data_IF_937060913093
#
_entry.id   IF_937060913093
#
_cell.length_a   1.000
_cell.length_b   1.000
_cell.length_c   1.000
_cell.angle_alpha   90.00
_cell.angle_beta   90.00
_cell.angle_gamma   90.00
#
_symmetry.space_group_name_H-M   'P 1'
#
loop_
_entity.id
_entity.type
_entity.pdbx_description
1 polymer ?
#
# COMPACT_ATOMS: atom_id res chain seq x y z
N UNK A 1 -0.40 10.77 -7.16
CA UNK A 1 -0.16 9.66 -6.79
C UNK A 1 -1.18 9.81 -6.16
N UNK A 2 -2.76 8.73 -5.91
CA UNK A 2 -3.49 8.81 -5.44
C UNK A 2 -4.49 6.90 -5.06
N UNK A 3 -4.47 6.79 -3.95
CA UNK A 3 -4.61 5.51 -3.53
C UNK A 3 -6.20 5.13 -4.04
N UNK A 4 -7.06 6.18 -4.11
CA UNK A 4 -8.16 5.64 -4.14
C UNK A 4 -9.08 5.72 -5.84
N UNK A 5 -9.87 5.16 -5.64
CA UNK A 5 -10.39 5.61 -7.10
C UNK A 5 -11.02 6.78 -7.24
N UNK A 6 -11.47 7.36 -6.53
CA UNK A 6 -11.86 8.82 -6.28
C UNK A 6 -11.33 9.93 -5.71
N UNK A 7 -11.21 11.14 -5.62
CA UNK A 7 -10.60 12.19 -5.05
C UNK A 7 -11.03 12.97 -3.90
N UNK A 8 -11.84 12.41 -3.40
CA UNK A 8 -12.68 13.08 -2.44
C UNK A 8 -12.31 12.92 -1.22
N UNK A 9 -11.95 11.44 -0.91
CA UNK A 9 -11.20 11.60 0.54
C UNK A 9 -10.14 12.15 0.97
N UNK A 10 -9.25 12.18 0.24
CA UNK A 10 -7.64 12.60 0.39
C UNK A 10 -7.27 13.35 -0.58
N UNK A 11 -8.45 14.56 -1.07
CA UNK A 11 -8.05 16.16 -1.10
C UNK A 11 -9.20 16.70 -0.95
N UNK A 12 -9.25 18.31 -1.72
CA UNK A 12 -9.94 19.05 -0.65
C UNK A 12 -10.73 19.67 -2.38
N UNK A 13 -10.90 18.37 -3.18
CA UNK A 13 -12.03 18.29 -4.90
C UNK A 13 -13.44 18.99 -4.65
N UNK A 14 -13.74 18.74 -3.21
CA UNK A 14 -15.21 19.34 -3.20
C UNK A 14 -14.96 20.85 -2.78
N UNK A 15 -14.43 21.08 -1.96
CA UNK A 15 -14.30 23.16 -1.92
C UNK A 15 -13.38 23.06 -2.89
N UNK A 16 -12.55 22.90 -4.13
CA UNK A 16 -12.43 24.04 -4.81
C UNK A 16 -12.80 23.63 -5.99
N UNK A 17 -13.77 22.86 -6.32
CA UNK A 17 -15.38 23.11 -7.17
C UNK A 17 -16.26 23.54 -6.48
N UNK A 18 -16.93 24.37 -5.09
CA UNK A 18 -17.93 24.53 -4.64
C UNK A 18 -18.57 23.19 -4.89
N UNK A 19 -18.55 22.36 -4.34
CA UNK A 19 -19.30 21.27 -4.20
C UNK A 19 -18.84 20.90 -2.66
N UNK A 20 -20.20 19.89 -2.09
CA UNK A 20 -20.34 19.54 -1.01
C UNK A 20 -18.47 18.52 -0.38
N UNK A 21 -17.87 18.69 0.21
CA UNK A 21 -16.62 17.75 0.85
C UNK A 21 -17.16 16.43 0.73
N UNK A 22 -15.98 15.87 0.28
CA UNK A 22 -16.59 13.99 0.66
C UNK A 22 -16.07 13.59 1.69
N UNK A 23 -17.00 13.06 2.98
CA UNK A 23 -17.08 12.73 3.99
C UNK A 23 -17.08 11.08 4.34
N UNK A 24 -15.68 10.51 4.60
CA UNK A 24 -15.27 8.99 4.47
C UNK A 24 -16.40 8.46 5.82
N UNK A 25 -16.88 9.16 6.68
CA UNK A 25 -17.58 8.33 7.75
C UNK A 25 -18.98 8.59 7.28
N UNK A 26 -19.43 9.09 6.30
CA UNK A 26 -20.97 9.07 5.71
C UNK A 26 -21.15 8.18 4.61
N UNK A 27 -20.03 8.29 3.60
CA UNK A 27 -19.96 8.02 1.91
C UNK A 27 -20.44 9.10 0.72
N UNK A 28 -20.72 10.45 1.51
CA UNK A 28 -21.48 11.29 0.77
C UNK A 28 -20.29 12.54 0.87
N UNK A 29 -20.94 13.29 -0.08
CA UNK A 29 -20.15 14.45 -0.72
C UNK A 29 -19.68 14.00 -1.99
N UNK A 30 -18.58 15.51 -2.81
CA UNK A 30 -18.40 15.29 -3.79
C UNK A 30 -16.80 14.14 -4.19
N UNK A 31 -16.97 12.62 -4.65
CA UNK A 31 -15.90 12.35 -4.79
C UNK A 31 -15.93 11.92 -6.34
N UNK A 32 -15.03 12.94 -7.22
CA UNK A 32 -15.10 12.12 -8.85
C UNK A 32 -13.78 11.55 -8.81
N UNK A 33 -14.32 10.24 -10.13
CA UNK A 33 -13.24 9.00 -10.13
C UNK A 33 -12.01 9.88 -10.86
N UNK A 34 -10.74 9.30 -10.49
CA UNK A 34 -9.66 9.25 -10.87
C UNK A 34 -9.52 9.55 -12.46
N UNK A 35 -9.71 8.71 -12.59
CA UNK A 35 -10.00 8.16 -14.14
C UNK A 35 -10.71 8.91 -15.24
N UNK A 36 -10.94 9.68 -14.58
CA UNK A 36 -12.33 10.64 -15.79
C UNK A 36 -11.62 12.25 -15.64
N UNK A 37 -10.44 12.06 -15.01
CA UNK A 37 -10.37 13.77 -14.38
C UNK A 37 -8.78 14.26 -15.27
N UNK A 38 -8.45 15.18 -15.56
CA UNK A 38 -7.25 15.51 -16.30
C UNK A 38 -6.45 15.91 -15.04
N UNK A 39 -4.95 15.28 -15.12
CA UNK A 39 -3.98 15.62 -14.38
C UNK A 39 -3.80 16.79 -14.31
N UNK A 40 -3.65 17.37 -15.91
CA UNK A 40 -3.03 19.05 -15.93
C UNK A 40 -4.39 19.87 -15.97
N UNK A 41 -4.27 20.82 -15.17
CA UNK A 41 -4.84 22.18 -14.74
C UNK A 41 -5.90 21.83 -14.10
N UNK A 42 -5.84 20.29 -13.29
CA UNK A 42 -6.94 20.15 -12.62
C UNK A 42 -6.37 18.85 -11.12
N UNK A 43 -6.46 18.05 -11.57
CA UNK A 43 -5.99 16.87 -10.61
C UNK A 43 -4.48 17.66 -9.67
N UNK A 44 -3.31 18.64 -10.29
CA UNK A 44 -2.43 18.99 -9.85
C UNK A 44 -2.15 20.17 -9.39
N UNK A 45 -3.93 20.63 -9.18
CA UNK A 45 -3.77 21.75 -7.87
C UNK A 45 -4.93 21.94 -6.93
N UNK A 46 -5.25 20.05 -6.81
CA UNK A 46 -5.68 19.51 -5.63
C UNK A 46 -4.80 19.98 -4.46
N UNK A 47 -5.39 19.84 -3.07
CA UNK A 47 -4.80 20.02 -1.88
C UNK A 47 -4.77 18.69 -1.52
N UNK A 48 -3.79 18.06 -0.86
CA UNK A 48 -3.71 16.79 0.07
C UNK A 48 -4.39 16.97 1.31
N UNK A 49 -5.38 16.03 1.46
CA UNK A 49 -6.76 15.91 3.22
C UNK A 49 -5.55 14.65 3.54
N UNK A 50 -5.34 14.91 4.88
CA UNK A 50 -5.01 13.85 5.86
C UNK A 50 -5.90 12.65 6.62
N UNK A 51 -5.82 12.24 7.51
CA UNK A 51 -6.86 11.20 8.02
C UNK A 51 -7.38 12.00 8.86
N UNK A 52 -7.45 13.27 9.13
CA UNK A 52 -8.23 13.90 10.27
C UNK A 52 -8.80 15.09 9.62
N UNK A 53 -9.16 14.86 8.32
CA UNK A 53 -9.49 15.76 7.15
C UNK A 53 -8.94 17.20 6.97
N UNK A 54 -7.53 17.63 7.39
CA UNK A 54 -7.51 18.59 7.88
C UNK A 54 -6.85 18.76 6.16
N UNK A 55 -6.51 19.89 5.25
CA UNK A 55 -6.08 20.49 4.27
C UNK A 55 -4.89 21.33 4.00
N UNK A 56 -4.09 20.34 3.09
CA UNK A 56 -2.31 20.78 3.60
C UNK A 56 -2.18 21.64 2.69
N UNK A 57 -1.34 22.04 2.36
CA UNK A 57 -0.27 23.04 1.33
C UNK A 57 0.10 22.32 0.27
N UNK A 58 0.68 20.99 0.54
CA UNK A 58 0.85 19.88 -0.38
C UNK A 58 0.05 19.52 -1.57
N UNK A 59 0.03 19.46 -2.40
CA UNK A 59 -0.80 19.07 -4.16
C UNK A 59 -0.36 17.71 -4.27
N UNK A 60 -1.12 17.16 -5.03
CA UNK A 60 -0.79 15.59 -5.53
C UNK A 60 0.03 15.31 -6.46
N UNK A 61 1.08 14.57 -5.88
CA UNK A 61 2.47 14.35 -7.02
C UNK A 61 2.57 14.18 -7.93
N UNK A 62 2.91 13.92 -8.95
CA UNK A 62 3.59 13.08 -9.99
C UNK A 62 4.41 11.24 -9.47
N UNK A 63 4.63 10.98 -9.84
CA UNK A 63 5.05 9.53 -9.56
C UNK A 63 6.96 10.29 -10.25
N UNK A 64 6.93 10.90 -11.33
CA UNK A 64 8.65 11.46 -11.61
C UNK A 64 8.74 12.50 -10.48
N UNK A 65 7.81 13.44 -10.22
CA UNK A 65 8.38 14.50 -9.19
C UNK A 65 8.88 13.72 -7.58
N UNK A 66 7.88 12.83 -7.50
CA UNK A 66 8.90 12.20 -6.40
C UNK A 66 9.51 11.43 -6.28
N UNK A 67 10.38 10.53 -7.48
CA UNK A 67 11.87 10.12 -8.16
C UNK A 67 12.79 11.68 -7.98
N UNK A 68 12.31 12.61 -8.64
CA UNK A 68 13.26 13.56 -8.73
C UNK A 68 13.76 14.23 -7.24
N UNK A 69 12.28 14.18 -6.44
CA UNK A 69 12.63 14.56 -4.72
C UNK A 69 13.74 13.18 -4.11
N UNK A 70 13.55 11.83 -4.39
CA UNK A 70 14.22 10.57 -3.62
C UNK A 70 16.00 11.21 -4.31
N UNK A 71 16.04 11.75 -5.33
CA UNK A 71 17.07 12.16 -6.25
C UNK A 71 17.47 13.28 -5.03
N UNK A 72 17.07 14.47 -5.44
CA UNK A 72 17.07 15.67 -4.83
C UNK A 72 17.83 15.73 -3.21
N UNK A 73 16.85 14.69 -2.78
CA UNK A 73 17.35 15.05 -1.07
C UNK A 73 18.61 13.55 -0.88
N UNK A 74 18.75 12.70 -1.88
CA UNK A 74 19.66 11.59 -1.61
C UNK A 74 19.12 10.37 -0.61
N UNK A 75 17.88 10.45 -0.41
CA UNK A 75 17.23 9.19 0.08
C UNK A 75 17.71 7.93 0.22
N UNK A 76 17.66 7.48 0.96
CA UNK A 76 18.19 5.65 0.62
C UNK A 76 16.68 4.74 0.66
N UNK A 77 15.84 4.78 -0.64
CA UNK A 77 14.17 4.31 -0.45
C UNK A 77 14.54 3.21 -1.72
N UNK A 78 13.62 2.75 -1.25
CA UNK A 78 13.20 1.71 -2.43
C UNK A 78 11.87 2.26 -2.34
N UNK A 79 10.68 2.32 -4.03
CA UNK A 79 9.86 2.38 -4.15
C UNK A 79 8.79 1.17 -4.25
N UNK A 80 7.33 0.75 -3.59
CA UNK A 80 6.95 -0.22 -3.72
C UNK A 80 5.71 0.55 -4.80
N UNK A 81 5.52 0.54 -6.11
CA UNK A 81 4.60 0.42 -6.71
C UNK A 81 3.58 -0.02 -6.97
N UNK A 82 2.44 0.51 -6.22
CA UNK A 82 1.38 -0.52 -5.79
C UNK A 82 0.20 0.13 -6.90
N UNK A 83 0.01 -0.23 -8.11
CA UNK A 83 -0.79 0.46 -9.32
C UNK A 83 -1.95 -0.34 -9.23
N UNK A 84 -3.42 1.04 -9.29
CA UNK A 84 -4.85 0.39 -8.85
C UNK A 84 -5.02 0.35 -10.43
N UNK A 85 -4.58 0.60 -11.76
CA UNK A 85 -5.27 0.62 -12.93
C UNK A 85 -4.16 0.31 -13.86
N UNK A 86 -4.10 -1.12 -14.80
CA UNK A 86 -3.60 -1.50 -15.66
C UNK A 86 -2.73 -0.48 -16.21
N UNK A 87 -3.86 0.05 -17.03
CA UNK A 87 -3.54 1.37 -18.53
C UNK A 87 -2.09 1.91 -17.43
N UNK A 88 -1.91 2.41 -16.66
CA UNK A 88 -0.87 3.17 -15.30
C UNK A 88 -0.08 2.79 -15.60
N UNK A 89 0.22 1.35 -15.91
CA UNK A 89 1.80 0.56 -15.94
C UNK A 89 2.80 1.09 -16.41
N UNK A 90 2.16 1.01 -17.87
CA UNK A 90 3.15 1.42 -19.01
C UNK A 90 3.66 2.84 -19.18
N UNK A 91 2.51 3.82 -19.05
CA UNK A 91 2.88 5.21 -18.70
C UNK A 91 3.72 5.59 -17.26
N UNK A 92 4.26 4.76 -16.84
CA UNK A 92 4.78 4.81 -15.29
C UNK A 92 6.13 4.71 -15.85
N UNK A 93 6.20 3.14 -16.33
CA UNK A 93 7.56 3.10 -16.89
C UNK A 93 8.41 3.97 -18.12
N UNK A 94 7.66 4.93 -18.58
CA UNK A 94 8.03 5.75 -19.89
C UNK A 94 8.63 7.17 -19.13
N UNK A 95 7.59 7.29 -17.94
CA UNK A 95 7.83 8.63 -16.93
C UNK A 95 9.14 8.17 -16.34
N UNK A 96 9.54 7.17 -15.67
CA UNK A 96 10.68 6.56 -14.93
C UNK A 96 12.05 6.88 -16.00
N UNK A 97 11.97 6.08 -17.22
CA UNK A 97 12.98 5.89 -18.39
C UNK A 97 14.38 6.32 -18.16
N UNK A 98 14.43 7.71 -17.60
CA UNK A 98 15.71 8.15 -18.04
C UNK A 98 15.87 9.11 -16.58
N UNK A 99 15.33 8.66 -15.35
CA UNK A 99 15.59 8.85 -14.10
C UNK A 99 16.28 8.19 -13.37
N UNK A 100 17.08 8.63 -12.26
CA UNK A 100 18.41 7.60 -11.60
C UNK A 100 18.04 8.24 -10.47
N UNK A 101 18.44 7.53 -9.28
CA UNK A 101 18.75 7.83 -7.75
C UNK A 101 20.44 9.12 -8.01
N UNK A 102 20.94 8.85 -7.00
CA UNK A 102 22.17 9.96 -6.91
C UNK A 102 22.90 9.19 -6.96
N UNK A 103 23.54 7.43 -6.94
CA UNK A 103 24.22 6.86 -7.17
C UNK A 103 24.40 6.13 -8.55
N UNK A 104 23.22 7.24 -9.45
CA UNK A 104 22.86 7.08 -11.43
C UNK A 104 22.41 5.00 -11.39
N UNK A 105 21.86 4.99 -10.60
CA UNK A 105 21.18 3.71 -10.53
C UNK A 105 19.74 4.12 -11.44
N UNK A 106 19.15 3.57 -12.26
CA UNK A 106 17.79 3.38 -13.06
C UNK A 106 16.57 3.65 -11.79
N UNK A 107 15.61 4.55 -12.09
CA UNK A 107 14.55 4.58 -11.36
C UNK A 107 14.08 3.33 -11.32
N UNK A 108 13.77 2.60 -12.87
CA UNK A 108 12.81 1.62 -13.13
C UNK A 108 13.66 0.27 -12.00
N UNK A 109 14.89 0.37 -11.78
CA UNK A 109 15.29 -0.97 -10.95
C UNK A 109 14.91 -0.72 -9.72
N UNK A 110 14.83 0.33 -8.82
CA UNK A 110 14.24 0.19 -7.67
C UNK A 110 13.14 1.26 -7.47
N UNK A 111 12.72 1.19 -8.36
CA UNK A 111 10.50 0.78 -8.23
C UNK A 111 10.01 -0.33 -8.73
N UNK A 112 9.96 -0.87 -7.66
CA UNK A 112 9.37 -2.35 -7.61
C UNK A 112 8.22 -2.33 -8.20
N UNK A 113 7.39 -2.83 -9.34
CA UNK A 113 6.55 -2.79 -10.26
C UNK A 113 5.39 -4.04 -9.52
N UNK A 114 4.64 -3.29 -8.29
CA UNK A 114 3.74 -4.36 -7.58
C UNK A 114 2.48 -4.39 -8.22
N UNK A 115 2.29 -5.53 -9.28
CA UNK A 115 1.04 -5.93 -9.94
C UNK A 115 0.07 -6.38 -9.59
N UNK A 116 -1.01 -6.26 -10.37
CA UNK A 116 -2.09 -7.34 -9.72
C UNK A 116 -2.17 -8.52 -10.79
N UNK A 117 -1.70 -9.75 -10.27
CA UNK A 117 -1.62 -10.95 -10.93
C UNK A 117 -2.74 -11.56 -12.63
N UNK A 118 -3.86 -10.86 -11.74
CA UNK A 118 -4.48 -11.25 -12.92
C UNK A 118 -4.59 -10.16 -14.42
N UNK A 119 -4.08 -9.24 -14.34
CA UNK A 119 -3.63 -8.42 -15.75
C UNK A 119 -2.39 -9.31 -16.32
N UNK A 120 -1.90 -9.37 -16.21
CA UNK A 120 -1.15 -10.37 -16.66
C UNK A 120 -0.63 -11.83 -16.08
N UNK A 121 -1.30 -13.11 -16.06
CA UNK A 121 -1.28 -13.87 -15.66
C UNK A 121 -0.13 -15.18 -15.41
N UNK A 122 0.76 -14.66 -16.52
CA UNK A 122 2.34 -15.45 -16.65
C UNK A 122 3.23 -14.46 -17.11
N UNK A 123 4.66 -15.02 -17.12
CA UNK A 123 5.55 -14.25 -17.81
C UNK A 123 5.95 -14.02 -19.02
N UNK A 124 5.05 -14.73 -19.81
CA UNK A 124 4.82 -14.94 -21.07
C UNK A 124 4.26 -13.89 -21.73
N UNK A 125 3.20 -13.68 -21.36
CA UNK A 125 2.06 -13.03 -21.53
C UNK A 125 2.77 -11.22 -20.99
N UNK A 126 3.68 -10.88 -19.87
CA UNK A 126 4.03 -9.60 -19.30
C UNK A 126 5.61 -9.45 -20.44
N UNK A 127 5.86 -10.36 -20.79
CA UNK A 127 7.48 -10.23 -21.72
C UNK A 127 7.09 -9.73 -23.03
N UNK A 128 5.75 -9.81 -23.53
CA UNK A 128 5.18 -9.53 -24.62
C UNK A 128 5.03 -7.70 -24.48
N UNK A 129 4.97 -7.18 -23.86
CA UNK A 129 4.78 -5.77 -23.02
C UNK A 129 6.03 -4.96 -24.05
N UNK A 130 5.49 -4.14 -24.93
CA UNK A 130 6.77 -3.57 -25.50
C UNK A 130 7.65 -2.75 -24.68
N UNK A 131 7.24 -2.04 -23.42
CA UNK A 131 7.65 -1.39 -22.38
C UNK A 131 8.71 -2.39 -21.81
N UNK A 132 7.97 -3.44 -21.67
CA UNK A 132 9.12 -4.65 -20.97
C UNK A 132 9.92 -5.16 -21.64
N UNK A 133 9.85 -5.48 -22.95
CA UNK A 133 10.64 -5.96 -24.10
C UNK A 133 12.01 -4.30 -24.07
N UNK A 134 11.39 -3.00 -24.04
CA UNK A 134 12.67 -2.40 -24.13
C UNK A 134 13.39 -2.05 -22.79
N UNK A 135 12.85 -2.22 -21.86
CA UNK A 135 13.21 -2.48 -20.58
C UNK A 135 14.49 -3.61 -20.00
N UNK A 136 13.87 -4.46 -20.78
CA UNK A 136 15.01 -5.59 -21.26
C UNK A 136 16.37 -5.64 -21.97
N UNK A 137 16.02 -5.15 -23.44
CA UNK A 137 16.64 -4.29 -24.10
C UNK A 137 17.85 -3.40 -23.63
N UNK A 138 17.32 -2.82 -23.07
CA UNK A 138 17.87 -1.29 -22.20
C UNK A 138 18.71 -1.88 -21.28
N UNK A 139 18.94 -3.17 -20.57
CA UNK A 139 19.41 -3.77 -19.76
C UNK A 139 19.10 -3.37 -18.41
N UNK A 140 18.15 -3.47 -18.56
CA UNK A 140 16.90 -2.77 -16.64
C UNK A 140 16.79 -3.87 -16.12
N UNK A 141 17.20 -4.55 -14.93
CA UNK A 141 16.64 -5.23 -14.21
C UNK A 141 15.28 -4.75 -13.47
N UNK A 142 13.96 -5.20 -13.68
CA UNK A 142 12.98 -4.88 -13.50
C UNK A 142 12.78 -5.96 -11.80
N UNK A 143 12.34 -5.25 -10.78
CA UNK A 143 11.84 -5.63 -10.08
C UNK A 143 10.35 -5.70 -9.43
N UNK A 144 9.65 -7.10 -9.55
CA UNK A 144 8.26 -7.75 -9.90
C UNK A 144 7.39 -8.07 -8.60
N UNK A 145 6.40 -8.09 -8.05
CA UNK A 145 5.72 -8.59 -7.51
C UNK A 145 4.53 -9.11 -7.78
N UNK A 146 3.90 -9.91 -8.52
CA UNK A 146 2.32 -10.27 -8.51
C UNK A 146 1.80 -10.21 -7.62
N UNK A 147 0.71 -9.87 -7.55
CA UNK A 147 -0.15 -9.65 -6.19
C UNK A 147 -1.34 -10.33 -6.68
N UNK A 148 -1.67 -11.57 -5.87
CA UNK A 148 -2.97 -12.42 -5.65
C UNK A 148 -4.14 -12.05 -4.83
N UNK A 149 -5.42 -12.15 -5.18
CA UNK A 149 -6.46 -11.73 -4.51
C UNK A 149 -7.44 -12.95 -3.94
N UNK A 150 -8.03 -13.04 -3.71
CA UNK A 150 -8.91 -14.25 -3.64
C UNK A 150 -10.12 -14.37 -4.33
N UNK A 151 -10.22 -13.45 -5.06
CA UNK A 151 -11.16 -13.45 -6.52
C UNK A 151 -10.36 -14.40 -7.94
N UNK A 152 -9.10 -14.22 -7.54
CA UNK A 152 -8.13 -15.00 -8.74
C UNK A 152 -8.34 -16.62 -9.11
N UNK A 153 -8.61 -17.05 -7.75
CA UNK A 153 -8.39 -18.06 -7.54
C UNK A 153 -9.77 -18.97 -8.20
N UNK A 154 -10.73 -18.54 -8.54
CA UNK A 154 -11.97 -18.77 -9.21
C UNK A 154 -12.12 -18.57 -10.63
N UNK A 155 -11.13 -17.88 -11.08
CA UNK A 155 -11.30 -18.00 -12.51
C UNK A 155 -9.69 -17.95 -13.24
N UNK A 156 -9.06 -18.30 -12.53
CA UNK A 156 -7.75 -18.93 -13.50
C UNK A 156 -6.82 -19.31 -12.59
N UNK A 157 -5.61 -20.40 -12.86
CA UNK A 157 -5.09 -21.04 -12.18
C UNK A 157 -4.30 -20.20 -11.67
N UNK A 158 -3.91 -19.89 -10.14
CA UNK A 158 -3.35 -18.74 -9.68
C UNK A 158 -1.77 -19.45 -9.02
N UNK A 159 -1.99 -20.56 -8.88
CA UNK A 159 -1.02 -21.28 -8.43
C UNK A 159 0.26 -21.55 -9.73
N UNK A 160 -0.17 -22.14 -10.41
CA UNK A 160 0.87 -22.34 -11.69
C UNK A 160 1.13 -20.78 -12.25
N UNK A 161 0.49 -20.04 -11.91
CA UNK A 161 1.47 -18.72 -12.44
C UNK A 161 1.94 -18.32 -11.55
N UNK A 162 2.17 -18.49 -10.55
CA UNK A 162 2.74 -18.19 -9.27
C UNK A 162 4.27 -19.08 -9.20
N UNK A 163 4.43 -20.73 -10.25
CA UNK A 163 5.29 -21.19 -10.15
C UNK A 163 5.78 -20.79 -11.38
N UNK A 164 5.29 -20.23 -12.36
CA UNK A 164 5.91 -19.59 -13.60
C UNK A 164 6.76 -18.31 -13.42
N UNK A 165 5.83 -17.08 -12.45
CA UNK A 165 6.86 -16.19 -12.21
C UNK A 165 8.17 -16.69 -11.16
N UNK A 166 7.58 -17.25 -10.31
CA UNK A 166 9.23 -17.76 -9.64
C UNK A 166 10.18 -18.45 -10.03
N UNK A 167 10.30 -18.83 -11.42
CA UNK A 167 11.17 -18.94 -12.39
C UNK A 167 11.88 -17.92 -13.16
N UNK A 168 11.20 -16.70 -12.90
CA UNK A 168 11.97 -15.52 -13.88
C UNK A 168 13.21 -14.89 -12.82
N UNK A 169 14.19 -13.77 -13.24
CA UNK A 169 14.83 -13.64 -12.66
C UNK A 169 15.01 -11.97 -12.31
N UNK A 170 13.58 -11.74 -12.84
CA UNK A 170 12.78 -10.39 -12.25
C UNK A 170 11.78 -10.35 -11.33
N UNK A 171 11.17 -11.44 -10.90
CA UNK A 171 10.68 -11.42 -9.89
C UNK A 171 10.71 -11.79 -8.16
N UNK A 172 10.67 -10.98 -7.51
CA UNK A 172 11.58 -10.81 -6.47
C UNK A 172 10.95 -11.47 -5.47
N UNK A 173 9.19 -11.15 -5.50
CA UNK A 173 8.73 -11.90 -4.00
C UNK A 173 6.92 -12.06 -4.82
N UNK A 174 6.10 -12.49 -4.14
CA UNK A 174 4.24 -12.59 -4.56
C UNK A 174 3.84 -11.62 -2.97
N UNK A 175 2.65 -10.94 -3.40
CA UNK A 175 2.11 -10.38 -2.26
C UNK A 175 0.87 -11.80 -2.76
N UNK A 176 0.37 -11.97 -1.66
CA UNK A 176 -0.43 -13.45 -1.59
C UNK A 176 -1.77 -12.78 0.17
N UNK A 177 -3.01 -12.21 -0.88
CA UNK A 177 -3.95 -11.68 0.15
C UNK A 177 -4.72 -12.91 0.89
N UNK A 178 -4.37 -13.97 1.55
CA UNK A 178 -5.12 -14.89 2.64
C UNK A 178 -5.35 -14.40 3.86
N UNK A 179 -7.17 -14.27 3.87
CA UNK A 179 -7.72 -14.08 4.69
C UNK A 179 -8.31 -14.59 6.32
N UNK A 180 -7.77 -15.64 6.45
CA UNK A 180 -8.08 -16.79 7.25
C UNK A 180 -7.39 -18.37 6.84
N UNK A 181 -6.60 -19.26 7.99
CA UNK A 181 -5.58 -20.23 7.64
C UNK A 181 -7.01 -21.21 6.72
N UNK A 182 -6.23 -21.63 5.92
CA UNK A 182 -7.05 -22.27 4.71
C UNK A 182 -7.51 -21.81 4.15
N UNK A 183 -7.99 -20.94 4.13
CA UNK A 183 -8.52 -19.68 3.06
C UNK A 183 -8.20 -20.19 1.44
N UNK A 184 -8.78 -19.44 0.21
CA UNK A 184 -8.38 -19.25 -0.80
C UNK A 184 -6.77 -18.48 -0.94
N UNK A 185 -5.95 -19.34 -1.88
CA UNK A 185 -4.40 -18.55 -1.51
C UNK A 185 -3.73 -19.26 -0.40
N UNK A 186 -4.33 -19.89 -0.12
CA UNK A 186 -3.66 -20.46 1.10
C UNK A 186 -2.26 -21.70 0.57
N UNK A 187 -2.55 -22.61 -0.42
CA UNK A 187 -1.73 -23.15 -1.30
C UNK A 187 -0.78 -22.90 -2.14
N UNK A 188 -0.59 -21.27 -2.43
CA UNK A 188 0.49 -20.13 -3.01
C UNK A 188 1.16 -19.93 -1.77
N UNK A 189 0.64 -19.70 -0.34
CA UNK A 189 1.68 -19.36 0.52
C UNK A 189 2.21 -20.58 1.21
N UNK A 190 1.33 -21.40 0.59
CA UNK A 190 2.31 -23.07 1.14
C UNK A 190 3.12 -23.00 -0.07
N UNK A 191 3.42 -22.67 -1.25
CA UNK A 191 3.78 -22.97 -2.23
C UNK A 191 5.23 -22.34 -1.49
N UNK A 192 5.50 -20.82 -1.43
CA UNK A 192 6.63 -20.65 -1.50
C UNK A 192 7.19 -20.72 0.29
N UNK A 193 6.65 -21.24 0.79
CA UNK A 193 7.04 -21.91 1.88
C UNK A 193 8.22 -23.23 1.86
N UNK A 194 6.82 -24.08 1.59
CA UNK A 194 7.71 -25.22 1.41
C UNK A 194 8.70 -25.51 0.01
N UNK A 195 8.71 -24.67 -1.23
CA UNK A 195 9.61 -25.01 -2.46
C UNK A 195 10.43 -24.47 -2.28
N UNK A 196 10.60 -23.29 -1.38
CA UNK A 196 12.33 -22.98 -0.87
C UNK A 196 13.37 -23.37 -1.55
N UNK A 197 13.66 -24.69 -1.74
CA UNK A 197 14.98 -25.39 -2.05
C UNK A 197 14.58 -25.79 -3.71
N UNK A 198 13.95 -25.36 -4.34
CA UNK A 198 14.04 -25.35 -5.68
C UNK A 198 15.24 -24.21 -6.66
N UNK A 199 16.13 -24.46 -6.97
CA UNK A 199 17.70 -23.45 -7.79
C UNK A 199 16.92 -22.45 -8.08
N UNK A 200 17.17 -21.14 -8.04
CA UNK A 200 16.71 -20.32 -9.37
C UNK A 200 15.12 -19.87 -9.55
N UNK A 201 14.42 -20.22 -8.14
CA UNK A 201 12.88 -19.49 -7.34
C UNK A 201 13.20 -18.86 -6.08
N UNK A 202 12.47 -17.32 -6.56
CA UNK A 202 12.18 -16.27 -5.36
C UNK A 202 11.37 -17.30 -4.21
N UNK A 203 11.60 -16.76 -2.57
CA UNK A 203 11.61 -17.78 -1.75
C UNK A 203 10.88 -16.69 -0.49
N UNK A 204 10.45 -15.89 -0.77
CA UNK A 204 9.50 -14.59 -0.25
C UNK A 204 8.01 -14.45 -0.23
N UNK A 205 7.07 -14.20 0.61
CA UNK A 205 6.14 -13.59 0.18
C UNK A 205 5.50 -12.87 1.23
N UNK A 206 4.61 -11.86 1.03
CA UNK A 206 4.23 -10.69 1.96
C UNK A 206 2.67 -10.68 1.76
N UNK A 207 2.25 -10.09 2.67
CA UNK A 207 0.87 -9.44 3.17
C UNK A 207 0.12 -8.07 3.34
N UNK A 208 -0.59 -7.41 3.22
CA UNK A 208 -1.32 -6.34 3.29
C UNK A 208 -2.15 -6.76 5.14
N UNK A 209 -1.42 -6.06 5.39
CA UNK A 209 -1.95 -6.00 7.56
C UNK A 209 -2.94 -4.75 7.25
N UNK A 210 -3.64 -5.21 7.43
CA UNK A 210 -5.17 -4.22 8.10
C UNK A 210 -5.80 -3.90 9.46
N UNK A 211 -4.65 -3.05 10.05
CA UNK A 211 -5.45 -2.86 11.10
C UNK A 211 -6.47 -1.88 11.75
N UNK A 212 -7.41 -1.44 10.57
CA UNK A 212 -8.83 -0.80 10.41
C UNK A 212 -8.12 0.47 10.21
N UNK A 213 -9.12 1.73 9.89
CA UNK A 213 -9.30 2.93 9.49
C UNK A 213 -9.38 4.03 10.51
N UNK A 214 -9.38 3.58 11.84
CA UNK A 214 -9.93 4.71 13.08
C UNK A 214 -8.48 4.84 13.44
N UNK A 215 -8.07 5.69 13.48
CA UNK A 215 -6.58 6.29 14.66
C UNK A 215 -7.52 6.96 15.77
N UNK A 216 -6.08 7.29 16.30
CA UNK A 216 -6.57 7.48 18.29
C UNK A 216 -6.82 9.01 18.41
N UNK A 217 -6.59 9.94 17.77
CA UNK A 217 -6.86 11.31 17.14
C UNK A 217 -7.88 11.49 16.97
N UNK A 218 -8.63 10.77 15.96
CA UNK A 218 -10.11 11.10 15.56
C UNK A 218 -11.42 10.25 16.60
N UNK A 219 -10.81 9.14 17.57
CA UNK A 219 -11.68 8.72 18.68
C UNK A 219 -11.61 10.00 20.06
N UNK A 220 -10.42 10.71 19.94
CA UNK A 220 -10.13 11.37 21.28
C UNK A 220 -11.72 12.67 20.54
N UNK A 221 -12.00 13.51 21.80
CA UNK A 221 -13.01 15.01 21.44
C UNK A 221 -12.41 15.92 21.14
N UNK A 222 -11.27 15.96 20.91
CA UNK A 222 -9.84 17.08 20.70
C UNK A 222 -9.86 17.43 19.15
N UNK A 223 -9.86 16.47 18.18
CA UNK A 223 -9.58 16.89 16.33
C UNK A 223 -10.60 15.62 15.92
N UNK A 224 -11.46 16.39 15.01
CA UNK A 224 -12.55 15.61 14.34
C UNK A 224 -12.66 16.01 13.33
N UNK A 225 -12.88 15.43 12.45
CA UNK A 225 -13.81 15.18 11.12
C UNK A 225 -15.19 15.61 11.57
N UNK A 226 -15.71 16.26 11.10
CA UNK A 226 -17.16 16.16 11.00
C UNK A 226 -17.79 14.53 10.95
N UNK A 227 -17.96 14.06 11.65
CA UNK A 227 -18.84 12.87 11.34
C UNK A 227 -19.92 12.24 10.84
N UNK A 228 -20.76 13.74 11.18
CA UNK A 228 -22.33 14.19 10.82
C UNK A 228 -22.91 12.86 11.69
N UNK A 229 -23.91 12.60 11.18
CA UNK A 229 -24.65 11.59 11.98
C UNK A 229 -24.10 10.34 12.10
N UNK A 230 -22.84 9.94 11.83
CA UNK A 230 -22.06 8.77 12.09
C UNK A 230 -21.64 8.68 13.17
N UNK A 231 -21.65 7.34 14.21
CA UNK A 231 -21.77 7.29 15.41
C UNK A 231 -20.44 6.58 15.38
N UNK A 232 -19.16 7.20 15.69
CA UNK A 232 -17.78 6.77 15.89
C UNK A 232 -18.42 5.56 17.32
N UNK A 233 -17.68 4.06 16.90
CA UNK A 233 -18.11 3.33 18.18
C UNK A 233 -17.22 3.28 19.13
N UNK A 234 -17.78 3.36 20.77
CA UNK A 234 -16.93 2.85 21.92
C UNK A 234 -15.79 2.21 21.98
N UNK A 235 -15.59 1.12 21.15
CA UNK A 235 -14.54 0.43 20.86
C UNK A 235 -14.23 0.07 19.00
N UNK A 236 -13.21 0.19 18.56
CA UNK A 236 -12.86 0.35 17.38
C UNK A 236 -12.32 -0.85 16.95
N UNK A 237 -12.50 -1.95 17.50
CA UNK A 237 -12.01 -3.68 18.15
C UNK A 237 -13.72 -3.94 18.37
N UNK A 238 -14.22 -5.24 17.49
CA UNK A 238 -15.15 -6.00 17.92
C UNK A 238 -15.05 -7.76 17.76
N UNK A 239 -15.09 -7.90 18.66
CA UNK A 239 -14.47 -9.44 18.34
C UNK A 239 -13.33 -9.46 17.79
N UNK A 240 -12.00 -8.95 18.02
CA UNK A 240 -10.86 -8.71 17.36
C UNK A 240 -11.01 -8.33 15.83
N UNK A 241 -12.16 -8.13 14.87
CA UNK A 241 -12.33 -7.60 13.72
C UNK A 241 -12.44 -6.04 14.16
N UNK A 242 -12.06 -5.04 12.62
CA UNK A 242 -11.78 -3.48 12.83
C UNK A 242 -12.48 -2.76 11.70
N UNK A 243 -12.74 -1.61 12.41
CA UNK A 243 -13.72 -0.73 10.85
C UNK A 243 -12.45 -0.44 9.72
N UNK A 244 -13.27 -0.29 8.88
CA UNK A 244 -12.90 -0.07 7.19
C UNK A 244 -13.46 0.73 6.82
N UNK A 245 -12.75 1.85 6.20
CA UNK A 245 -13.60 2.51 4.96
C UNK A 245 -14.02 2.17 3.96
N UNK A 246 -15.17 2.38 3.40
CA UNK A 246 -15.70 1.78 2.11
C UNK A 246 -15.91 3.18 1.07
N UNK A 247 -15.84 2.79 -0.40
CA UNK A 247 -15.83 3.79 -0.89
C UNK A 247 -17.36 4.47 -1.21
N UNK A 248 -18.05 5.17 -0.88
CA UNK A 248 -19.13 5.72 -0.97
C UNK A 248 -19.74 5.70 0.09
N UNK A 249 -19.38 4.41 0.71
CA UNK A 249 -19.70 4.30 2.58
C UNK A 249 -19.69 4.60 3.57
N UNK A 250 -20.41 4.10 4.90
CA UNK A 250 -20.02 4.60 6.16
C UNK A 250 -19.05 3.28 6.37
N UNK A 251 -18.22 3.50 7.33
CA UNK A 251 -17.05 2.52 8.09
C UNK A 251 -17.80 1.49 8.33
N UNK A 252 -17.60 0.23 8.30
CA UNK A 252 -17.76 -0.99 8.67
C UNK A 252 -16.72 -2.00 8.96
N UNK A 253 -17.04 -2.63 9.89
CA UNK A 253 -16.18 -4.13 10.62
C UNK A 253 -15.88 -4.87 9.06
N UNK A 254 -14.76 -5.34 8.43
CA UNK A 254 -14.10 -6.40 8.19
C UNK A 254 -14.72 -6.87 7.64
N UNK A 255 -14.67 -7.67 9.05
CA UNK A 255 -15.68 -9.52 9.02
C UNK A 255 -17.04 -9.26 8.63
N UNK A 256 -17.44 -7.89 8.15
CA UNK A 256 -19.37 -8.10 7.42
C UNK A 256 -18.68 -7.91 6.20
N UNK A 257 -17.72 -7.77 5.73
CA UNK A 257 -17.43 -7.50 4.29
C UNK A 257 -16.66 -8.66 3.99
N UNK A 258 -15.86 -9.52 4.63
CA UNK A 258 -14.97 -10.44 4.09
C UNK A 258 -15.40 -11.15 3.39
N UNK A 259 -16.66 -12.09 3.39
CA UNK A 259 -17.47 -12.66 2.40
C UNK A 259 -16.53 -14.06 2.20
N UNK A 260 -16.90 -14.82 1.15
CA UNK A 260 -16.29 -16.02 0.54
C UNK A 260 -14.75 -15.72 0.86
N UNK A 261 -13.98 -14.54 0.99
CA UNK A 261 -12.67 -14.62 1.27
C UNK A 261 -11.65 -15.06 2.19
N UNK A 262 -12.76 -15.59 3.22
CA UNK A 262 -12.42 -16.13 4.75
C UNK A 262 -13.08 -17.34 4.88
N UNK A 263 -12.95 -18.37 5.68
CA UNK A 263 -13.59 -19.61 5.96
C UNK A 263 -14.46 -19.47 6.78
N UNK A 264 -13.88 -18.87 7.77
CA UNK A 264 -14.77 -18.68 9.17
C UNK A 264 -15.73 -17.14 8.95
N UNK A 265 -15.16 -16.26 8.49
CA UNK A 265 -15.84 -14.99 8.09
C UNK A 265 -15.27 -13.95 8.83
N UNK A 266 -14.02 -14.15 9.84
CA UNK A 266 -13.63 -13.61 9.85
C UNK A 266 -12.13 -13.03 9.32
N UNK A 267 -11.84 -11.96 9.21
CA UNK A 267 -10.59 -11.30 8.46
C UNK A 267 -9.58 -11.34 9.70
N UNK A 268 -8.64 -11.73 9.19
CA UNK A 268 -7.09 -12.60 10.10
C UNK A 268 -6.05 -11.45 9.76
N UNK A 269 -6.37 -10.65 8.95
CA UNK A 269 -4.99 -9.59 8.19
C UNK A 269 -5.26 -8.34 9.63
N UNK A 270 -5.99 -8.25 10.18
CA UNK A 270 -5.94 -7.49 11.48
C UNK A 270 -5.15 -8.08 12.74
N UNK A 271 -5.17 -9.30 12.72
CA UNK A 271 -4.24 -9.92 13.38
C UNK A 271 -3.03 -10.54 13.52
N UNK A 272 -1.90 -9.42 13.66
CA UNK A 272 -0.74 -9.42 13.60
C UNK A 272 0.40 -10.79 13.74
N UNK A 273 -0.08 -11.37 15.10
CA UNK A 273 0.08 -12.17 15.55
C UNK A 273 -0.05 -14.17 14.43
N UNK A 274 -1.75 -13.64 14.32
CA UNK A 274 -1.40 -14.34 12.83
C UNK A 274 -0.89 -14.66 11.42
N UNK A 275 -1.02 -13.08 11.29
CA UNK A 275 0.28 -12.83 10.29
C UNK A 275 1.52 -13.77 10.03
N UNK A 276 2.40 -13.55 11.93
CA UNK A 276 3.69 -14.13 11.48
C UNK A 276 3.70 -15.60 12.06
N UNK A 277 2.27 -16.19 12.38
CA UNK A 277 2.35 -17.52 12.68
C UNK A 277 2.20 -18.29 10.80
N UNK A 278 1.52 -17.35 9.64
CA UNK A 278 1.54 -17.50 8.47
C UNK A 278 3.26 -17.94 7.79
N UNK A 279 3.83 -17.34 8.21
CA UNK A 279 5.60 -17.36 7.73
C UNK A 279 5.28 -16.53 6.59
N UNK A 280 4.64 -15.03 6.53
CA UNK A 280 5.26 -14.33 5.62
C UNK A 280 6.89 -13.53 5.66
N UNK A 281 7.22 -12.96 5.15
CA UNK A 281 8.28 -12.54 4.85
C UNK A 281 8.94 -10.89 4.65
N UNK A 282 7.51 -10.55 4.83
CA UNK A 282 7.21 -8.81 4.74
C UNK A 282 6.09 -8.67 5.02
N UNK A 283 5.76 -7.56 5.50
CA UNK A 283 3.99 -7.01 5.28
C UNK A 283 4.37 -5.43 5.47
N UNK A 284 3.14 -5.10 4.50
CA UNK A 284 2.70 -3.69 4.13
C UNK A 284 1.45 -3.18 4.51
N UNK A 285 1.27 -1.68 5.44
CA UNK A 285 -0.04 -1.15 5.75
C UNK A 285 0.39 0.30 5.43
N UNK A 286 -0.93 0.54 5.65
CA UNK A 286 -0.98 2.15 5.69
C UNK A 286 -0.95 2.82 6.79
N UNK A 287 -0.72 2.56 7.96
CA UNK A 287 0.18 2.90 9.32
C UNK A 287 1.35 2.32 9.63
N UNK A 288 2.22 2.47 8.92
CA UNK A 288 3.86 1.93 9.56
C UNK A 288 3.95 2.65 10.41
N UNK A 289 4.20 3.96 10.84
CA UNK A 289 4.91 4.52 11.63
C UNK A 289 3.98 4.21 13.06
N UNK A 290 2.37 4.15 13.03
CA UNK A 290 2.19 3.64 14.32
C UNK A 290 2.63 1.97 14.91
N UNK A 291 2.17 1.27 13.63
CA UNK A 291 2.95 0.13 13.64
C UNK A 291 4.29 -0.14 13.88
N UNK A 292 5.18 0.90 13.41
CA UNK A 292 6.57 0.84 14.36
C UNK A 292 6.33 1.37 15.63
N UNK A 293 5.89 1.87 16.09
CA UNK A 293 5.85 1.97 17.50
C UNK A 293 5.39 0.81 18.31
N UNK A 294 4.01 0.49 17.76
CA UNK A 294 3.52 -0.78 18.71
C UNK A 294 4.90 -1.68 18.71
N UNK A 295 5.07 -2.44 17.14
CA UNK A 295 5.77 -3.27 17.17
C UNK A 295 7.24 -3.58 18.22
N UNK A 296 7.83 -2.26 18.28
CA UNK A 296 8.57 -1.98 19.22
C UNK A 296 8.99 -1.91 20.52
N UNK A 297 7.03 -1.38 21.40
CA UNK A 297 6.35 -1.56 22.83
C UNK A 297 6.49 -2.87 22.68
N UNK A 298 6.05 -3.83 21.71
CA UNK A 298 5.59 -5.36 22.24
C UNK A 298 6.99 -6.15 21.87
N UNK A 299 8.01 -5.76 21.58
CA UNK A 299 9.09 -6.45 21.11
C UNK A 299 9.36 -7.28 20.33
N UNK A 300 8.23 -7.13 19.07
CA UNK A 300 8.45 -7.52 17.91
C UNK A 300 9.28 -7.29 16.78
N UNK A 301 9.99 -5.77 17.02
CA UNK A 301 10.51 -5.39 15.96
C UNK A 301 12.09 -5.10 16.38
N UNK A 302 13.08 -6.50 15.85
CA UNK A 302 14.06 -5.98 16.53
C UNK A 302 15.09 -4.75 15.27
N UNK A 303 15.07 -3.70 16.07
CA UNK A 303 15.70 -2.87 15.05
C UNK A 303 17.24 -3.26 14.59
N UNK A 304 17.85 -4.04 15.62
CA UNK A 304 19.95 -3.91 15.79
C UNK A 304 20.34 -4.88 14.55
N UNK A 305 19.63 -5.20 13.78
CA UNK A 305 19.79 -6.04 12.12
C UNK A 305 20.19 -4.50 11.02
N UNK A 306 19.09 -3.69 11.43
CA UNK A 306 19.20 -2.36 10.64
C UNK A 306 19.65 -1.63 10.53
N UNK A 307 20.82 -1.08 11.71
CA UNK A 307 21.45 -0.26 12.20
C UNK A 307 22.82 -0.87 11.28
N UNK A 308 23.18 -0.96 10.46
CA UNK A 308 24.87 -0.75 10.05
C UNK A 308 25.25 -0.52 10.83
N UNK A 309 26.72 -0.66 11.94
CA UNK A 309 27.36 -0.12 12.30
C UNK A 309 26.66 0.16 14.00
N UNK A 310 26.11 0.03 14.46
CA UNK A 310 25.74 0.06 16.16
C UNK A 310 25.20 1.54 16.62
N UNK A 311 24.90 2.36 15.46
CA UNK A 311 24.46 4.04 15.79
C UNK A 311 22.97 3.65 16.22
N UNK A 312 22.66 4.57 17.73
CA UNK A 312 21.28 4.72 18.24
C UNK A 312 20.51 4.80 17.25
N UNK A 313 19.05 4.50 17.09
CA UNK A 313 18.11 4.99 16.25
C UNK A 313 17.94 6.28 16.77
N UNK A 314 18.06 7.11 15.59
CA UNK A 314 17.82 8.77 15.55
C UNK A 314 16.04 8.54 14.87
N UNK A 315 15.40 7.50 14.96
CA UNK A 315 13.86 7.46 14.43
C UNK A 315 12.88 7.33 15.85
N UNK A 316 13.78 7.69 17.04
CA UNK A 316 12.88 7.93 17.85
C UNK A 316 11.63 9.07 18.21
N UNK A 317 11.50 9.80 16.91
CA UNK A 317 10.41 10.45 16.81
C UNK A 317 9.62 9.65 14.98
N UNK A 318 9.69 9.02 14.94
CA UNK A 318 8.80 8.10 13.64
C UNK A 318 9.58 8.45 12.45
N UNK A 319 9.14 7.81 11.05
CA UNK A 319 9.89 7.87 9.69
C UNK A 319 9.70 9.22 9.36
N UNK A 320 8.72 10.21 9.89
CA UNK A 320 8.60 11.44 9.29
C UNK A 320 8.58 12.30 10.72
N UNK A 321 9.69 13.13 10.58
CA UNK A 321 9.95 14.31 11.22
C UNK A 321 8.76 15.14 10.97
N UNK A 322 7.96 15.28 11.77
CA UNK A 322 6.22 16.85 12.17
C UNK A 322 7.55 17.47 12.92
N UNK A 323 8.04 18.55 11.61
CA UNK A 323 8.79 19.98 11.86
C UNK A 323 7.39 20.65 12.16
N UNK A 324 7.74 20.98 13.63
CA UNK A 324 6.37 22.13 13.95
C UNK A 324 5.13 21.19 15.16
N UNK A 325 5.97 20.73 16.49
CA UNK A 325 5.60 21.26 18.21
C UNK A 325 6.67 22.35 17.75
N UNK A 326 6.16 23.50 17.85
CA UNK A 326 6.39 25.00 19.18
C UNK A 326 5.78 24.02 20.55
N UNK A 327 7.17 23.51 20.94
CA UNK A 327 7.08 23.50 22.30
C UNK A 327 6.65 24.77 23.11
N UNK A 328 5.19 24.89 23.62
CA UNK A 328 4.42 25.89 24.44
C UNK A 328 5.56 25.33 25.72
N UNK A 329 6.10 25.78 26.23
CA UNK A 329 7.21 26.66 27.63
C UNK A 329 5.42 26.84 28.41
N UNK A 330 5.03 26.05 29.26
CA UNK A 330 4.39 26.67 30.29
C UNK A 330 4.56 28.23 31.09
N UNK A 331 3.05 29.10 30.83
CA UNK A 331 2.93 30.02 31.70
C UNK A 331 2.04 29.97 32.54
#
# INVERSE_FOLDING_TARGET
>A
MIHDNGLGRTTDVGEQTQQPAYNPFTGKGYNPLVNQQSFKGFIENLHIRDEQGRVHVETVPTLPDMVHSIYETGANVVLQLDFKDQAAVEPAYWALKNLTNRAGVPANEWCIYKLQAKWWKNPAEFEKLGWVQDAFASGVQLAYIPVYNPEDEVSWDTLESLKEWAKTNYTISAEIEVYSTGAPLQNLQDYVLNNGTEMNTFKTSGIFYAPGDFVDFITSNRSRFDTANYSIPGDIRTHNSVYGFQENKAPVLLDSIVGNKSLDGHDYRSDFDWILKQGFQWVITDTADFWDAQLRAQGYRNTSYMLASGEVDGVSNGWYRRRHSREFTEA
#
